data_IF_548568369728
#
_entry.id   IF_548568369728
#
_cell.length_a   1.000
_cell.length_b   1.000
_cell.length_c   1.000
_cell.angle_alpha   90.00
_cell.angle_beta   90.00
_cell.angle_gamma   90.00
#
_symmetry.space_group_name_H-M   'P 1'
#
loop_
_entity.id
_entity.type
_entity.pdbx_description
1 polymer ?
#
# COMPACT_ATOMS: atom_id res chain seq x y z
N UNK A 1 20.24 -32.48 11.16
CA UNK A 1 19.17 -31.87 11.49
C UNK A 1 17.80 -31.99 10.48
N UNK A 2 17.58 -32.99 10.39
CA UNK A 2 16.70 -33.29 9.33
C UNK A 2 15.43 -32.73 9.71
N UNK A 3 15.26 -32.66 10.60
CA UNK A 3 13.72 -31.41 11.20
C UNK A 3 13.84 -30.29 10.74
N UNK A 4 15.62 -29.64 11.13
CA UNK A 4 15.53 -28.57 11.18
C UNK A 4 15.40 -28.34 9.55
N UNK A 5 15.83 -28.94 8.41
CA UNK A 5 15.58 -28.35 7.07
C UNK A 5 13.71 -28.22 6.99
N UNK A 6 13.11 -29.22 7.28
CA UNK A 6 12.27 -29.47 7.13
C UNK A 6 11.49 -27.91 7.27
N UNK A 7 11.94 -28.00 8.69
CA UNK A 7 10.94 -26.65 9.50
C UNK A 7 11.14 -25.47 8.90
N UNK A 8 12.72 -25.51 8.19
CA UNK A 8 13.39 -24.37 7.64
C UNK A 8 12.25 -24.15 5.79
N UNK A 9 12.53 -25.37 5.49
CA UNK A 9 11.35 -25.07 4.40
C UNK A 9 9.91 -24.09 4.56
N UNK A 10 9.21 -24.81 5.74
CA UNK A 10 8.16 -23.74 6.53
C UNK A 10 8.26 -22.46 6.49
N UNK A 11 8.98 -22.29 7.62
CA UNK A 11 9.12 -21.22 8.47
C UNK A 11 10.03 -20.07 7.66
N UNK A 12 11.36 -20.55 6.70
CA UNK A 12 12.63 -20.16 6.96
C UNK A 12 12.70 -19.98 5.01
N UNK A 13 12.22 -21.07 4.27
CA UNK A 13 12.32 -21.47 2.86
C UNK A 13 13.56 -22.45 2.91
N UNK A 14 13.46 -23.21 4.25
CA UNK A 14 14.46 -24.32 3.56
C UNK A 14 15.87 -23.54 3.46
N UNK A 15 16.47 -22.44 4.13
CA UNK A 15 17.80 -22.20 4.59
C UNK A 15 18.23 -21.47 2.78
N UNK A 16 17.43 -21.79 1.93
CA UNK A 16 18.49 -21.53 0.88
C UNK A 16 17.66 -21.46 -0.15
N UNK A 17 16.11 -21.47 -0.46
CA UNK A 17 15.39 -22.26 -1.95
C UNK A 17 14.41 -21.81 -1.99
N UNK A 18 13.57 -21.69 -1.23
CA UNK A 18 12.04 -21.98 -1.28
C UNK A 18 11.49 -20.90 -0.39
N UNK A 19 11.61 -19.84 0.45
CA UNK A 19 11.20 -19.13 1.09
C UNK A 19 10.41 -18.34 0.70
N UNK A 20 10.79 -17.79 -0.65
CA UNK A 20 9.97 -16.70 -1.21
C UNK A 20 8.71 -17.16 -1.57
N UNK A 21 8.53 -18.42 -1.59
CA UNK A 21 6.88 -18.80 -1.75
C UNK A 21 6.17 -18.34 -0.76
N UNK A 22 6.46 -18.79 0.14
CA UNK A 22 5.98 -18.81 1.49
C UNK A 22 6.18 -17.99 2.81
N UNK A 23 7.31 -17.74 2.96
CA UNK A 23 7.72 -17.15 3.51
C UNK A 23 7.91 -15.35 3.93
N UNK A 24 7.46 -15.13 2.89
CA UNK A 24 7.83 -14.31 3.23
C UNK A 24 6.60 -13.06 3.03
N UNK A 25 6.36 -13.06 1.64
CA UNK A 25 5.55 -11.80 1.07
C UNK A 25 4.22 -12.07 0.68
N UNK A 26 3.21 -12.85 1.55
CA UNK A 26 1.75 -13.07 1.65
C UNK A 26 1.24 -11.02 1.43
N UNK A 27 0.56 -11.30 0.20
CA UNK A 27 -0.01 -9.49 -0.03
C UNK A 27 -1.21 -9.28 1.41
N UNK A 28 -1.12 -8.75 1.82
CA UNK A 28 -1.61 -7.94 3.07
C UNK A 28 -3.01 -6.73 2.44
N UNK A 29 -3.86 -6.79 3.02
CA UNK A 29 -5.32 -5.99 2.77
C UNK A 29 -5.32 -4.98 3.94
N UNK A 30 -5.71 -3.54 3.72
CA UNK A 30 -5.78 -2.75 4.23
C UNK A 30 -6.81 -1.51 3.97
N UNK A 31 -7.76 -1.83 4.89
CA UNK A 31 -8.97 -0.65 4.72
C UNK A 31 -8.86 0.84 4.18
N UNK A 32 -9.21 1.57 3.59
CA UNK A 32 -8.87 2.74 3.60
C UNK A 32 -9.92 3.57 3.14
N UNK A 33 -10.28 5.08 3.70
CA UNK A 33 -10.77 5.98 3.42
C UNK A 33 -10.51 7.16 3.21
N UNK A 34 -11.23 7.65 1.67
CA UNK A 34 -10.60 8.94 1.70
C UNK A 34 -11.93 9.79 1.71
N UNK A 35 -12.01 11.01 2.32
CA UNK A 35 -13.19 11.70 2.52
C UNK A 35 -13.51 12.35 1.36
N UNK A 36 -12.43 13.37 1.11
CA UNK A 36 -12.91 14.17 -0.35
C UNK A 36 -11.60 14.01 -1.04
N UNK A 37 -12.41 13.36 -2.32
CA UNK A 37 -10.64 13.23 -3.53
C UNK A 37 -10.65 14.35 -3.94
N UNK A 38 -11.54 15.33 -3.94
CA UNK A 38 -11.20 16.82 -4.37
C UNK A 38 -9.89 17.57 -3.88
N UNK A 39 -9.52 17.74 -2.66
CA UNK A 39 -8.42 17.65 -1.95
C UNK A 39 -7.30 18.31 -2.96
N UNK A 40 -6.89 20.10 -2.54
CA UNK A 40 -5.72 20.28 -3.89
C UNK A 40 -4.24 20.08 -2.75
N UNK A 41 -4.28 19.64 -1.61
CA UNK A 41 -3.06 19.40 -1.10
C UNK A 41 -3.04 18.00 -0.68
N UNK A 42 -2.04 17.21 -0.55
CA UNK A 42 -1.70 16.19 0.07
C UNK A 42 -2.38 16.16 1.33
N UNK A 43 -3.23 15.39 1.48
CA UNK A 43 -4.40 14.53 2.76
C UNK A 43 -3.53 13.19 3.18
N UNK A 44 -4.03 13.20 4.18
CA UNK A 44 -3.52 11.57 4.81
C UNK A 44 -5.31 10.80 4.46
N UNK A 45 -5.01 10.00 4.11
CA UNK A 45 -5.93 8.67 4.07
C UNK A 45 -6.24 8.12 5.63
N UNK A 46 -7.62 7.62 5.35
CA UNK A 46 -8.23 6.94 6.96
C UNK A 46 -8.39 5.91 6.53
N UNK A 47 -8.04 5.41 7.63
CA UNK A 47 -8.80 3.38 7.73
C UNK A 47 -10.07 3.08 7.57
N UNK A 48 -10.84 4.32 7.74
CA UNK A 48 -12.49 4.22 7.60
C UNK A 48 -13.29 5.59 7.73
N UNK A 49 -14.38 5.39 7.78
CA UNK A 49 -15.00 6.41 7.57
C UNK A 49 -15.13 7.22 8.93
N UNK A 50 -15.50 6.52 9.50
CA UNK A 50 -15.68 6.85 11.20
C UNK A 50 -14.81 8.64 11.88
N UNK A 51 -15.54 8.96 12.24
CA UNK A 51 -14.90 10.78 12.88
C UNK A 51 -13.68 10.20 13.79
N UNK A 52 -12.71 10.93 13.78
CA UNK A 52 -11.57 11.19 14.35
C UNK A 52 -10.70 9.47 13.57
N UNK A 53 -11.27 8.81 12.70
CA UNK A 53 -10.38 7.53 12.41
C UNK A 53 -8.70 7.30 11.90
N UNK A 54 -8.17 6.31 12.45
CA UNK A 54 -6.78 6.96 12.26
C UNK A 54 -6.44 7.10 10.75
N UNK A 55 -5.29 7.55 10.35
CA UNK A 55 -4.44 7.67 9.45
C UNK A 55 -4.22 6.45 8.94
N UNK A 56 -4.32 5.84 7.91
CA UNK A 56 -3.59 4.50 6.92
C UNK A 56 -2.34 4.76 7.10
N UNK A 57 -1.16 3.86 7.06
CA UNK A 57 0.39 3.83 7.52
C UNK A 57 0.24 2.59 6.97
N UNK A 58 1.65 2.58 5.85
CA UNK A 58 2.20 1.32 5.37
C UNK A 58 3.41 1.44 5.62
N UNK A 59 4.41 0.35 5.87
CA UNK A 59 5.51 0.04 6.25
C UNK A 59 6.53 0.59 5.28
N UNK A 60 7.92 0.43 5.93
CA UNK A 60 9.01 0.64 4.70
C UNK A 60 9.13 -0.63 3.81
N UNK A 61 9.24 -0.41 2.64
CA UNK A 61 9.43 -1.89 1.21
C UNK A 61 7.45 -2.05 1.22
N UNK A 62 6.87 -1.39 1.58
CA UNK A 62 5.69 -1.85 0.98
C UNK A 62 5.58 -1.59 -0.64
N UNK A 63 4.54 -2.32 -1.18
CA UNK A 63 4.92 -2.28 -2.73
C UNK A 63 3.04 -2.10 -2.89
N UNK A 64 2.39 -1.38 -2.84
CA UNK A 64 1.26 -1.66 -3.46
C UNK A 64 0.78 -2.19 -4.87
N UNK A 65 -0.19 -3.25 -4.59
CA UNK A 65 -0.46 -3.80 -5.97
C UNK A 65 -1.45 -3.78 -7.06
N UNK A 66 -2.75 -2.79 -5.90
CA UNK A 66 -3.84 -2.71 -6.53
C UNK A 66 -5.13 -2.11 -5.10
N UNK A 67 -6.11 -1.04 -5.55
CA UNK A 67 -6.84 -0.79 -4.86
C UNK A 67 -8.37 -1.49 -5.68
N UNK A 68 -8.78 -2.10 -4.58
CA UNK A 68 -10.48 -2.77 -4.38
C UNK A 68 -10.84 -1.58 -4.12
N UNK A 69 -12.20 -0.80 -4.96
CA UNK A 69 -13.16 0.47 -4.61
C UNK A 69 -14.22 -0.28 -4.25
N UNK A 70 -14.72 -0.11 -3.42
CA UNK A 70 -15.96 -0.58 -2.75
C UNK A 70 -17.52 0.92 -2.60
N UNK A 71 -16.50 1.91 -2.67
CA UNK A 71 -17.28 3.05 -2.51
C UNK A 71 -16.69 3.70 -3.61
N UNK A 72 -17.20 4.58 -4.44
CA UNK A 72 -16.81 5.02 -5.71
C UNK A 72 -17.32 6.59 -6.09
N UNK A 73 -15.84 7.49 -5.94
CA UNK A 73 -15.84 9.07 -6.02
C UNK A 73 -15.91 9.40 -7.73
N UNK A 74 -15.54 9.98 -8.38
CA UNK A 74 -15.33 10.63 -9.56
C UNK A 74 -14.16 10.88 -9.79
N UNK A 75 -13.07 10.97 -10.37
CA UNK A 75 -11.96 11.49 -11.54
C UNK A 75 -10.98 10.53 -11.35
N UNK A 76 -9.75 11.04 -11.54
CA UNK A 76 -8.27 10.55 -10.61
C UNK A 76 -7.75 11.35 -9.79
N UNK A 77 -7.12 10.45 -9.05
CA UNK A 77 -5.97 11.51 -7.91
C UNK A 77 -4.65 10.20 -8.20
N UNK A 78 -4.03 11.47 -7.08
CA UNK A 78 -2.99 10.76 -7.24
C UNK A 78 -2.83 10.61 -5.64
N UNK A 79 -2.06 9.28 -5.53
CA UNK A 79 -1.76 8.52 -4.18
C UNK A 79 -0.33 8.72 -3.93
N UNK A 80 0.12 9.09 -2.55
CA UNK A 80 1.64 9.66 -2.14
C UNK A 80 1.49 8.91 -0.79
N UNK A 81 2.80 9.13 -0.29
CA UNK A 81 3.05 9.14 1.33
C UNK A 81 3.86 10.52 2.20
N UNK A 82 3.30 10.40 3.31
CA UNK A 82 4.14 11.54 3.78
C UNK A 82 4.69 10.58 4.86
N UNK A 83 6.47 10.93 5.23
CA UNK A 83 6.95 10.23 5.93
C UNK A 83 6.38 10.14 7.54
N UNK A 84 6.64 8.52 8.01
CA UNK A 84 6.02 9.27 9.44
C UNK A 84 6.68 10.24 10.80
N UNK A 85 8.10 9.90 10.58
CA UNK A 85 9.04 10.64 11.10
C UNK A 85 9.47 12.16 10.16
N UNK A 86 9.57 12.03 8.97
CA UNK A 86 10.35 13.12 8.50
C UNK A 86 9.10 14.17 8.17
N UNK A 87 7.93 13.50 8.13
CA UNK A 87 6.88 14.65 7.41
C UNK A 87 6.85 14.73 6.04
N UNK A 88 8.51 14.08 5.27
CA UNK A 88 8.17 14.67 3.84
C UNK A 88 6.68 13.82 2.96
N UNK A 89 6.31 14.91 1.98
CA UNK A 89 5.24 14.57 1.77
C UNK A 89 6.38 13.97 -0.02
N UNK A 90 5.49 13.19 -0.54
CA UNK A 90 6.11 12.68 -2.04
C UNK A 90 4.52 12.43 -2.87
N UNK A 91 4.27 12.88 -3.57
CA UNK A 91 2.17 13.09 -3.36
C UNK A 91 1.98 12.01 -5.09
N UNK A 92 2.96 11.15 -5.26
CA UNK A 92 2.40 10.59 -6.06
C UNK A 92 3.54 8.99 -6.34
N UNK A 93 4.03 8.80 -5.00
CA UNK A 93 4.74 7.16 -4.67
C UNK A 93 4.10 6.12 -4.73
N UNK A 94 2.94 6.23 -4.73
CA UNK A 94 1.80 5.09 -4.56
C UNK A 94 1.08 4.96 -6.15
N UNK A 95 1.08 6.18 -6.69
CA UNK A 95 0.54 6.08 -7.96
C UNK A 95 -0.22 7.38 -8.70
N UNK A 96 0.09 7.42 -9.70
CA UNK A 96 -0.44 8.73 -10.56
C UNK A 96 -1.31 8.60 -11.55
N UNK A 97 -2.30 9.75 -11.18
CA UNK A 97 -3.50 9.35 -12.27
C UNK A 97 -4.61 8.16 -12.10
N UNK A 98 -4.67 7.50 -10.75
CA UNK A 98 -5.58 6.29 -10.24
C UNK A 98 -6.94 6.42 -10.27
N UNK A 99 -7.46 6.11 -11.24
CA UNK A 99 -9.21 6.10 -11.54
C UNK A 99 -9.59 5.69 -10.13
N UNK A 100 -10.50 6.67 -9.56
CA UNK A 100 -11.39 6.21 -8.34
C UNK A 100 -13.17 6.36 -8.48
N UNK A 101 -13.47 6.38 -10.03
CA UNK A 101 -14.53 6.77 -10.49
C UNK A 101 -15.63 5.39 -10.43
N UNK A 102 -14.82 4.57 -10.24
CA UNK A 102 -15.89 3.22 -10.37
C UNK A 102 -15.72 1.90 -9.52
N UNK A 103 -16.29 1.41 -9.48
CA UNK A 103 -16.35 -0.17 -8.08
C UNK A 103 -15.21 -0.94 -8.74
N UNK A 104 -14.64 -1.95 -8.03
CA UNK A 104 -13.76 -3.22 -8.52
C UNK A 104 -12.50 -2.79 -8.57
N UNK A 105 -11.31 -3.44 -9.04
CA UNK A 105 -10.21 -3.66 -8.65
C UNK A 105 -9.35 -2.67 -9.71
N UNK A 106 -8.97 -1.71 -9.20
CA UNK A 106 -8.04 -0.66 -10.03
C UNK A 106 -6.41 -1.13 -9.58
N UNK A 107 -5.56 -0.97 -10.86
CA UNK A 107 -4.63 -1.75 -10.67
C UNK A 107 -3.66 -0.29 -11.61
N UNK A 108 -4.02 0.25 -12.50
CA UNK A 108 -3.85 1.47 -13.73
C UNK A 108 -3.72 2.63 -12.73
N UNK A 109 -2.29 3.33 -13.09
CA UNK A 109 -1.80 3.88 -12.51
C UNK A 109 -0.80 3.87 -11.53
N UNK A 110 -0.84 2.79 -10.60
CA UNK A 110 0.18 2.55 -9.69
C UNK A 110 1.25 2.24 -10.09
N UNK A 111 2.41 2.54 -9.11
CA UNK A 111 3.80 2.80 -9.22
C UNK A 111 4.47 1.13 -9.33
N UNK A 112 3.45 0.64 -8.18
CA UNK A 112 4.50 -0.78 -7.94
C UNK A 112 5.82 -0.11 -7.78
N UNK A 113 5.96 0.59 -6.98
CA UNK A 113 7.77 0.96 -6.13
C UNK A 113 7.50 0.90 -4.62
N UNK A 114 8.26 -0.14 -3.97
CA UNK A 114 8.80 0.20 -3.00
C UNK A 114 8.56 1.53 -2.11
N UNK A 115 7.96 1.65 -1.23
CA UNK A 115 7.91 3.24 -0.41
C UNK A 115 9.09 2.90 0.45
N UNK A 116 10.05 4.18 0.88
CA UNK A 116 11.07 4.02 1.13
C UNK A 116 11.34 3.97 2.51
N UNK A 117 10.00 4.23 3.13
CA UNK A 117 10.10 4.73 5.01
C UNK A 117 8.51 5.05 5.00
N UNK A 118 8.52 4.00 6.72
CA UNK A 118 7.27 3.95 7.30
C UNK A 118 6.77 5.12 7.00
N UNK A 119 5.35 5.29 6.36
CA UNK A 119 4.64 5.96 5.37
C UNK A 119 3.38 6.25 6.62
N UNK A 120 2.60 7.65 6.43
CA UNK A 120 1.18 7.68 5.72
C UNK A 120 1.06 8.12 4.62
N UNK A 121 -0.40 6.73 4.24
CA UNK A 121 -1.05 7.04 2.30
C UNK A 121 -1.53 8.61 2.83
N UNK A 122 -0.89 9.31 1.57
CA UNK A 122 -1.58 10.54 1.35
C UNK A 122 -2.52 10.31 -0.02
N UNK A 123 -3.68 11.33 -0.37
CA UNK A 123 -4.39 11.72 -1.46
C UNK A 123 -3.83 13.04 -2.16
N UNK A 124 -4.10 13.42 -3.06
CA UNK A 124 -4.61 14.81 -3.84
C UNK A 124 -4.88 14.40 -5.44
N UNK A 125 -5.91 15.61 -5.55
CA UNK A 125 -6.88 15.73 -6.99
C UNK A 125 -5.51 15.81 -7.52
N UNK A 126 -5.66 14.86 -9.19
CA UNK A 126 -5.03 15.08 -10.08
C UNK A 126 -6.10 15.23 -11.16
N UNK A 127 -7.27 14.85 -11.44
CA UNK A 127 -7.68 15.96 -12.62
C UNK A 127 -9.46 15.63 -11.70
N UNK A 128 -10.00 16.23 -11.80
CA UNK A 128 -11.57 16.74 -11.39
C UNK A 128 -12.01 15.50 -10.71
N UNK A 129 -11.50 15.26 -9.34
CA UNK A 129 -12.20 14.15 -8.62
C UNK A 129 -12.62 15.13 -7.59
N UNK A 130 -13.77 14.03 -6.89
CA UNK A 130 -14.81 14.27 -6.31
C UNK A 130 -15.74 13.10 -5.49
N UNK A 131 -16.01 13.76 -4.37
CA UNK A 131 -16.80 12.65 -3.61
C UNK A 131 -16.10 11.64 -2.73
N UNK A 132 -16.68 10.98 -1.84
CA UNK A 132 -16.00 10.09 -1.05
C UNK A 132 -15.29 8.84 -1.50
N UNK A 133 -14.66 8.08 -1.23
CA UNK A 133 -14.05 6.64 -1.85
C UNK A 133 -13.69 5.87 -0.79
N UNK A 134 -14.02 4.66 -0.58
CA UNK A 134 -13.62 3.89 -0.04
C UNK A 134 -13.56 2.31 -0.44
N UNK A 135 -12.63 1.56 0.61
CA UNK A 135 -12.82 0.65 -0.44
C UNK A 135 -11.22 -0.50 0.54
N UNK A 136 -10.35 -1.10 -0.24
CA UNK A 136 -9.11 -1.88 0.25
C UNK A 136 -8.02 -1.60 -0.24
N UNK A 137 -6.82 -1.57 -0.25
CA UNK A 137 -5.50 -1.24 -0.52
C UNK A 137 -4.82 -2.35 -0.17
N UNK A 138 -4.32 -3.39 -1.43
CA UNK A 138 -3.77 -4.18 -1.15
C UNK A 138 -2.15 -4.23 -1.51
N UNK A 139 -1.32 -4.66 -0.61
CA UNK A 139 -0.28 -4.26 -1.06
C UNK A 139 1.18 -6.06 -0.26
N UNK A 140 2.44 -5.87 -0.90
CA UNK A 140 3.43 -7.01 0.22
C UNK A 140 4.80 -5.74 0.54
N UNK A 141 5.37 -6.32 1.37
CA UNK A 141 6.29 -5.67 1.89
C UNK A 141 7.31 -6.17 1.34
N UNK A 142 7.88 -5.80 0.13
CA UNK A 142 9.60 -6.07 -0.51
C UNK A 142 10.13 -6.02 0.62
N UNK A 143 11.18 -6.82 1.58
CA UNK A 143 12.33 -6.87 2.41
C UNK A 143 13.72 -6.89 2.09
N UNK A 144 14.36 -5.72 1.84
CA UNK A 144 15.87 -5.21 0.80
C UNK A 144 16.33 -6.77 1.66
N UNK A 145 16.53 -6.69 3.09
CA UNK A 145 17.13 -7.96 3.22
C UNK A 145 17.27 -9.25 3.55
N UNK A 146 16.09 -9.85 2.60
CA UNK A 146 15.62 -11.11 2.37
C UNK A 146 16.81 -11.83 1.54
N UNK A 147 17.48 -11.42 0.65
CA UNK A 147 19.11 -11.84 0.35
C UNK A 147 20.44 -12.12 1.27
N UNK A 148 20.08 -11.14 2.34
CA UNK A 148 21.11 -11.32 2.88
C UNK A 148 20.65 -12.38 4.20
N UNK A 149 19.37 -12.60 4.42
CA UNK A 149 18.98 -13.65 5.50
C UNK A 149 19.33 -14.95 5.52
N UNK A 150 20.03 -15.19 4.23
CA UNK A 150 20.24 -16.70 3.64
C UNK A 150 22.00 -16.28 3.63
N UNK A 151 22.28 -15.96 4.20
CA UNK A 151 24.09 -15.60 4.39
C UNK A 151 24.56 -16.47 5.48
#
# INVERSE_FOLDING_TARGET
MALSTTQSIWRSGGGDQTRTAYCGSGEMIAQFYIADASVATATNVTISSAAGAPALILPAGAVVTALLINDAGAGTVNLGTRGYTSGTVTSAAIGTGVSVAALGSVTAGLAFTPITDLSYVTVIINTTSSGTVGGYITYFVADPLVGQQNV
#
